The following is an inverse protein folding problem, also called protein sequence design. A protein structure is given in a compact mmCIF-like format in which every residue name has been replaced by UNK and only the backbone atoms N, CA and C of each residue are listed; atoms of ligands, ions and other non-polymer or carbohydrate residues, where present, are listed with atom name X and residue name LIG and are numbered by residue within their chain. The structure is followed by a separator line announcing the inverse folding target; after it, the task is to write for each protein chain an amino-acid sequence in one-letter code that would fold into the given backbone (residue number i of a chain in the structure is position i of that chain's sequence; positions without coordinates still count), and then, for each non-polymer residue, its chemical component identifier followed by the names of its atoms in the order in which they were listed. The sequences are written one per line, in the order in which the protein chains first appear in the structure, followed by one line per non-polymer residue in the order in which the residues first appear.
data_IF_641083466864
#
_entry.id   IF_641083466864
#
_cell.length_a   1.000
_cell.length_b   1.000
_cell.length_c   1.000
_cell.angle_alpha   90.00
_cell.angle_beta   90.00
_cell.angle_gamma   90.00
#
_symmetry.space_group_name_H-M   'P 1'
#
loop_
_entity.id
_entity.type
_entity.pdbx_description
1 polymer ?
#
# COMPACT_ATOMS: atom_id res chain seq x y z
N UNK A 1 -12.57 -15.82 8.93
CA UNK A 1 -12.04 -15.42 7.32
C UNK A 1 -11.19 -14.54 7.65
N UNK A 2 -11.47 -13.39 8.57
CA UNK A 2 -10.81 -12.29 9.25
C UNK A 2 -9.43 -12.80 9.07
N UNK A 3 -9.01 -13.68 9.78
CA UNK A 3 -7.80 -14.29 9.81
C UNK A 3 -7.06 -15.02 9.06
N UNK A 4 -7.99 -15.24 8.22
CA UNK A 4 -7.45 -15.77 6.55
C UNK A 4 -7.25 -14.88 5.62
N UNK A 5 -7.77 -13.89 5.53
CA UNK A 5 -7.64 -12.81 5.18
C UNK A 5 -6.12 -12.15 5.50
N UNK A 6 -6.11 -11.97 6.62
CA UNK A 6 -4.97 -11.00 7.60
C UNK A 6 -3.68 -12.38 7.16
N UNK A 7 -3.73 -13.61 6.91
CA UNK A 7 -2.73 -14.69 7.03
C UNK A 7 -2.23 -14.50 5.01
N UNK A 8 -3.44 -14.26 4.20
CA UNK A 8 -3.12 -14.33 2.70
C UNK A 8 -2.08 -13.28 2.79
N UNK A 9 -2.19 -12.26 3.12
CA UNK A 9 -1.79 -10.75 3.16
C UNK A 9 -0.32 -10.92 4.11
N UNK A 10 -0.09 -11.70 4.86
CA UNK A 10 1.14 -11.45 5.64
C UNK A 10 2.60 -11.02 5.19
N UNK A 11 2.65 -11.35 4.48
CA UNK A 11 4.29 -10.88 3.46
C UNK A 11 3.89 -10.00 2.24
N UNK A 12 3.03 -9.43 2.14
CA UNK A 12 2.82 -7.88 1.18
C UNK A 12 2.53 -6.74 1.79
N UNK A 13 4.00 -6.32 1.25
CA UNK A 13 5.21 -5.46 1.83
C UNK A 13 4.06 -3.47 2.12
N UNK A 14 2.87 -3.61 0.64
CA UNK A 14 3.14 -2.27 0.36
C UNK A 14 0.92 -2.55 1.29
N UNK A 15 0.31 -3.83 0.87
CA UNK A 15 -1.16 -3.86 1.21
C UNK A 15 -1.74 -4.73 2.46
N UNK A 16 -0.48 -5.34 2.92
CA UNK A 16 -0.57 -6.46 4.58
C UNK A 16 -1.13 -5.09 5.70
N UNK A 17 -0.21 -3.94 5.90
CA UNK A 17 -0.57 -3.10 7.00
C UNK A 17 -1.91 -2.60 6.65
N UNK A 18 -2.28 -2.09 5.38
CA UNK A 18 -3.75 -1.18 5.18
C UNK A 18 -4.91 -2.27 5.75
N UNK A 19 -4.55 -3.55 5.29
CA UNK A 19 -5.45 -4.91 5.14
C UNK A 19 -5.82 -4.98 7.06
N UNK A 20 -4.39 -5.48 7.49
CA UNK A 20 -4.82 -5.65 9.25
C UNK A 20 -5.68 -4.15 9.77
N UNK A 21 -5.31 -2.90 9.35
CA UNK A 21 -5.74 -1.72 9.73
C UNK A 21 -7.32 -2.08 9.07
N UNK A 22 -7.94 -2.79 8.21
CA UNK A 22 -9.69 -3.22 8.02
C UNK A 22 -9.94 -2.03 7.00
N UNK A 23 -8.81 -0.83 6.37
CA UNK A 23 -9.35 0.05 5.49
C UNK A 23 -9.44 -0.98 3.70
N UNK A 24 -10.66 -1.89 4.19
CA UNK A 24 -10.80 -2.52 2.93
C UNK A 24 -12.27 -2.54 3.00
N UNK A 25 -12.88 -2.67 2.01
CA UNK A 25 -14.80 -3.03 1.59
C UNK A 25 -14.61 -4.89 1.11
N UNK A 26 -15.29 -5.69 2.10
CA UNK A 26 -15.69 -6.61 0.54
C UNK A 26 -17.32 -6.18 -0.20
N UNK A 27 -17.01 -6.84 -1.22
CA UNK A 27 -18.53 -7.09 -2.11
C UNK A 27 -19.07 -8.27 -2.65
N UNK A 28 -20.00 -8.63 -2.33
CA UNK A 28 -20.95 -9.53 -2.54
C UNK A 28 -20.79 -9.42 -4.22
N UNK A 29 -21.66 -10.32 -4.71
CA UNK A 29 -21.60 -10.86 -6.08
C UNK A 29 -22.77 -10.00 -6.60
N UNK A 30 -23.26 -9.12 -5.64
CA UNK A 30 -24.40 -8.40 -6.45
C UNK A 30 -23.79 -6.88 -6.34
N UNK A 31 -22.89 -6.64 -5.64
CA UNK A 31 -22.17 -5.32 -5.44
C UNK A 31 -22.13 -4.78 -3.88
N UNK A 32 -23.00 -5.54 -3.13
CA UNK A 32 -23.36 -5.43 -1.93
C UNK A 32 -22.25 -5.02 -1.08
N UNK A 33 -22.07 -4.40 0.21
CA UNK A 33 -20.91 -4.56 1.05
C UNK A 33 -21.03 -5.09 1.89
N UNK A 34 -20.30 -5.93 2.56
CA UNK A 34 -20.67 -7.18 3.53
C UNK A 34 -19.54 -6.74 4.59
N UNK A 35 -20.59 -6.32 5.77
CA UNK A 35 -19.66 -6.05 6.77
C UNK A 35 -18.84 -7.01 7.65
N UNK A 36 -17.40 -6.82 7.95
CA UNK A 36 -16.93 -8.07 8.80
C UNK A 36 -17.31 -8.85 10.06
N UNK A 37 -18.46 -7.98 10.36
CA UNK A 37 -19.08 -8.38 11.76
C UNK A 37 -19.94 -9.43 11.47
N UNK A 38 -20.95 -9.40 10.72
CA UNK A 38 -22.16 -10.18 9.89
C UNK A 38 -21.81 -11.34 8.76
N UNK A 39 -20.34 -11.13 8.26
CA UNK A 39 -20.12 -12.08 6.49
C UNK A 39 -20.09 -13.39 7.33
N UNK A 40 -19.95 -13.73 8.29
CA UNK A 40 -20.41 -15.73 8.77
C UNK A 40 -21.65 -16.28 8.71
N UNK A 41 -22.94 -14.70 8.33
CA UNK A 41 -23.89 -15.29 8.26
C UNK A 41 -24.26 -14.69 7.09
N UNK A 42 -24.10 -14.22 6.38
CA UNK A 42 -24.37 -13.56 5.16
C UNK A 42 -23.88 -14.29 4.13
N UNK A 43 -22.72 -14.70 4.17
CA UNK A 43 -21.72 -15.26 2.95
C UNK A 43 -21.97 -16.71 2.88
N UNK A 44 -22.60 -17.07 1.51
CA UNK A 44 -23.17 -18.56 1.08
C UNK A 44 -21.86 -19.05 0.67
N UNK A 45 -21.99 -20.47 0.39
CA UNK A 45 -21.07 -20.92 -0.49
C UNK A 45 -21.25 -21.06 -2.02
N UNK A 46 -19.95 -21.03 -2.37
CA UNK A 46 -20.17 -20.40 -4.24
C UNK A 46 -20.37 -18.97 -4.30
N UNK A 47 -20.62 -17.90 -3.56
CA UNK A 47 -19.66 -16.70 -3.89
C UNK A 47 -18.35 -16.28 -4.39
N UNK A 48 -18.67 -15.53 -5.42
CA UNK A 48 -17.49 -14.80 -5.44
C UNK A 48 -17.26 -13.46 -4.68
N UNK A 49 -16.43 -13.04 -3.88
CA UNK A 49 -16.55 -11.84 -3.06
C UNK A 49 -15.48 -11.34 -3.59
N UNK A 50 -15.49 -9.91 -3.56
CA UNK A 50 -14.21 -9.05 -4.55
C UNK A 50 -13.63 -8.11 -3.08
N UNK A 51 -12.38 -7.92 -3.14
CA UNK A 51 -12.17 -6.73 -1.66
C UNK A 51 -11.59 -5.68 -2.88
N UNK A 52 -12.31 -4.43 -1.79
CA UNK A 52 -12.12 -3.27 -2.56
C UNK A 52 -11.08 -2.83 -1.14
N UNK A 53 -9.91 -2.12 -1.45
CA UNK A 53 -9.35 -1.53 -0.80
C UNK A 53 -9.43 0.43 -0.91
N UNK A 54 -9.06 0.82 0.18
CA UNK A 54 -9.89 2.09 -0.11
C UNK A 54 -8.38 3.12 -0.60
N UNK A 55 -8.62 3.95 -1.05
CA UNK A 55 -7.52 4.99 -1.76
C UNK A 55 -6.40 5.68 -0.98
N UNK A 56 -5.76 5.06 -1.27
CA UNK A 56 -4.34 5.01 -0.19
C UNK A 56 -3.66 6.72 -1.14
N UNK A 57 -2.96 7.48 0.17
CA UNK A 57 -2.16 8.66 -0.24
C UNK A 57 -1.03 8.01 -1.47
N UNK A 58 -0.73 8.96 -2.18
CA UNK A 58 0.59 8.61 -2.93
C UNK A 58 1.70 8.65 -1.91
N UNK A 59 2.59 7.56 -2.47
CA UNK A 59 4.04 7.70 -1.34
C UNK A 59 5.16 8.62 -1.67
N UNK A 60 5.13 8.94 -0.63
CA UNK A 60 5.72 9.96 -0.69
C UNK A 60 7.34 10.49 -1.38
N UNK A 61 7.41 11.12 -2.53
CA UNK A 61 8.68 11.22 -3.43
C UNK A 61 10.07 10.75 -3.33
N UNK A 62 10.38 9.71 -3.92
CA UNK A 62 11.31 9.53 -3.61
C UNK A 62 12.59 10.55 -3.40
N UNK A 63 13.72 10.21 -2.04
CA UNK A 63 14.74 11.19 -1.95
C UNK A 63 15.51 11.17 -3.12
N UNK A 64 15.02 12.83 -3.40
CA UNK A 64 15.97 13.07 -4.66
C UNK A 64 17.69 12.63 -3.96
N UNK A 65 18.39 12.41 -5.33
CA UNK A 65 20.00 12.38 -4.99
C UNK A 65 19.97 13.93 -4.62
N UNK A 66 20.69 13.94 -3.59
CA UNK A 66 21.28 15.29 -2.97
C UNK A 66 21.75 15.69 -4.11
N UNK A 67 21.74 16.36 -4.27
CA UNK A 67 22.54 17.44 -5.23
C UNK A 67 23.94 17.59 -5.37
N UNK A 68 24.69 16.47 -5.46
CA UNK A 68 26.36 17.14 -4.42
C UNK A 68 26.58 18.32 -4.65
N UNK A 69 26.89 18.82 -3.80
CA UNK A 69 27.54 20.48 -3.88
C UNK A 69 28.35 19.90 -5.01
N UNK A 70 28.46 20.58 -6.24
CA UNK A 70 29.85 20.65 -7.26
C UNK A 70 31.81 21.33 -6.19
N UNK A 71 31.70 20.33 -5.62
CA UNK A 71 32.78 20.83 -4.93
C UNK A 71 34.78 20.42 -5.73
N UNK A 72 34.01 19.65 -7.25
CA UNK A 72 34.91 19.94 -7.84
C UNK A 72 35.19 21.18 -8.65
N UNK A 73 34.84 22.54 -8.58
CA UNK A 73 35.23 23.76 -9.04
C UNK A 73 36.25 24.29 -8.28
N UNK A 74 36.62 23.91 -7.29
CA UNK A 74 37.58 24.71 -6.43
C UNK A 74 39.15 24.30 -6.91
N UNK A 75 39.56 23.79 -8.01
CA UNK A 75 40.74 23.63 -8.31
C UNK A 75 41.06 24.29 -9.78
N UNK A 76 40.83 24.98 -10.41
CA UNK A 76 40.97 25.30 -11.64
C UNK A 76 41.70 27.09 -10.94
N UNK A 77 42.87 27.04 -10.83
CA UNK A 77 43.64 28.41 -10.41
C UNK A 77 44.71 28.18 -10.58
N UNK A 78 45.93 27.24 -11.84
CA UNK A 78 46.93 28.07 -12.17
C UNK A 78 46.76 29.69 -12.79
N UNK A 79 47.68 30.68 -11.97
CA UNK A 79 48.46 31.66 -11.79
C UNK A 79 49.40 31.14 -11.85
N UNK A 80 50.57 31.39 -13.22
CA UNK A 80 51.84 31.71 -12.63
C UNK A 80 52.17 33.45 -12.20
N UNK A 81 53.08 33.80 -11.39
CA UNK A 81 53.53 34.98 -11.04
C UNK A 81 55.26 34.37 -10.63
#
# INVERSE_FOLDING_TARGET
MEQLIKQAFLHVEVIGPHLHEGNHDLVGPEGEIILSQVWKSMVQPGWAINMHMWPMPEPPPLPQPLKQPDILKRDSGWRWG
#
